data_IF_162206227889
#
_entry.id   IF_162206227889
#
_cell.length_a   1.000
_cell.length_b   1.000
_cell.length_c   1.000
_cell.angle_alpha   90.00
_cell.angle_beta   90.00
_cell.angle_gamma   90.00
#
_symmetry.space_group_name_H-M   'P 1'
#
loop_
_entity.id
_entity.type
_entity.pdbx_description
1 polymer ?
#
# COMPACT_ATOMS: atom_id res chain seq x y z
N UNK A 1 6.21 -13.82 -11.20
CA UNK A 1 5.82 -12.10 -11.69
C UNK A 1 5.36 -12.20 -13.69
N UNK A 2 6.85 -12.27 -14.31
CA UNK A 2 6.50 -12.62 -15.65
C UNK A 2 5.31 -12.89 -16.04
N UNK A 3 5.06 -14.38 -15.98
CA UNK A 3 3.74 -14.78 -16.19
C UNK A 3 2.11 -14.38 -15.71
N UNK A 4 2.47 -13.51 -14.44
CA UNK A 4 1.49 -12.60 -14.13
C UNK A 4 0.78 -11.73 -14.87
N UNK A 5 1.81 -10.98 -15.21
CA UNK A 5 1.74 -9.82 -16.20
C UNK A 5 1.98 -10.29 -17.56
N UNK A 6 1.79 -10.74 -18.33
CA UNK A 6 1.93 -11.55 -19.10
C UNK A 6 0.09 -12.12 -19.25
N UNK A 7 -0.19 -12.61 -18.72
CA UNK A 7 -1.55 -12.73 -18.06
C UNK A 7 -2.43 -11.50 -18.10
N UNK A 8 -1.84 -10.61 -17.45
CA UNK A 8 -2.64 -9.57 -17.45
C UNK A 8 -2.88 -8.47 -18.61
N UNK A 9 -1.32 -8.32 -19.12
CA UNK A 9 -1.57 -8.16 -21.06
C UNK A 9 -2.80 -8.81 -21.87
N UNK A 10 -2.35 -10.03 -21.63
CA UNK A 10 -3.70 -10.69 -22.47
C UNK A 10 -5.34 -10.30 -22.05
N UNK A 11 -5.31 -10.12 -20.78
CA UNK A 11 -6.61 -9.64 -20.27
C UNK A 11 -6.93 -8.57 -20.59
N UNK A 12 -5.79 -7.48 -20.85
CA UNK A 12 -6.40 -6.08 -20.83
C UNK A 12 -6.17 -5.82 -22.59
N UNK A 13 -5.72 -6.82 -23.68
CA UNK A 13 -5.84 -7.10 -25.08
C UNK A 13 -7.03 -8.06 -25.12
N UNK A 14 -8.21 -8.15 -24.23
CA UNK A 14 -9.39 -8.22 -24.00
C UNK A 14 -9.26 -10.60 -24.60
N UNK A 15 -8.34 -10.97 -24.35
CA UNK A 15 -8.20 -12.20 -23.97
C UNK A 15 -7.74 -12.85 -22.86
N UNK A 16 -9.15 -13.24 -21.89
CA UNK A 16 -8.81 -13.29 -20.70
C UNK A 16 -8.60 -14.89 -20.32
N UNK A 17 -7.56 -14.98 -20.03
CA UNK A 17 -6.95 -16.26 -19.46
C UNK A 17 -7.73 -17.28 -18.66
N UNK A 18 -7.72 -18.82 -19.02
CA UNK A 18 -8.73 -19.77 -18.65
C UNK A 18 -8.74 -20.24 -17.43
N UNK A 19 -8.59 -19.48 -16.29
CA UNK A 19 -8.61 -19.56 -14.40
C UNK A 19 -9.38 -18.95 -13.73
N UNK A 20 -9.64 -19.87 -13.06
CA UNK A 20 -10.72 -18.79 -12.23
C UNK A 20 -11.04 -17.70 -11.97
N UNK A 21 -9.90 -16.80 -11.59
CA UNK A 21 -9.14 -15.41 -10.85
C UNK A 21 -9.74 -14.36 -12.65
N UNK A 22 -9.23 -14.90 -13.39
CA UNK A 22 -9.66 -14.40 -14.57
C UNK A 22 -10.80 -13.83 -15.28
N UNK A 23 -11.83 -15.22 -15.26
CA UNK A 23 -12.80 -15.33 -15.44
C UNK A 23 -13.82 -14.82 -14.37
N UNK A 24 -13.43 -14.42 -12.91
CA UNK A 24 -13.89 -13.79 -12.32
C UNK A 24 -13.98 -12.18 -11.96
N UNK A 25 -12.63 -11.83 -12.48
CA UNK A 25 -12.15 -10.75 -12.62
C UNK A 25 -12.76 -9.95 -14.31
N UNK A 26 -12.48 -10.43 -15.21
CA UNK A 26 -14.07 -10.23 -16.15
C UNK A 26 -15.06 -9.83 -16.14
N UNK A 27 -15.98 -10.59 -15.02
CA UNK A 27 -17.57 -10.71 -14.91
C UNK A 27 -17.05 -9.28 -14.02
N UNK A 28 -16.44 -8.68 -12.88
CA UNK A 28 -16.23 -7.64 -12.42
C UNK A 28 -15.77 -6.54 -13.66
N UNK A 29 -15.32 -6.41 -15.06
CA UNK A 29 -15.16 -5.27 -15.54
C UNK A 29 -16.19 -5.25 -16.14
N UNK A 30 -17.15 -6.65 -16.72
CA UNK A 30 -18.18 -6.07 -17.17
C UNK A 30 -19.59 -5.28 -16.69
N UNK A 31 -19.21 -5.29 -15.42
CA UNK A 31 -20.55 -5.15 -13.91
C UNK A 31 -20.03 -3.45 -13.72
N UNK A 32 -18.54 -3.13 -13.70
CA UNK A 32 -18.56 -2.18 -13.15
C UNK A 32 -16.98 -1.44 -14.20
N UNK A 33 -17.52 0.31 -13.84
CA UNK A 33 -16.33 1.05 -14.58
C UNK A 33 -14.93 0.77 -14.50
N UNK A 34 -14.48 -0.21 -14.30
CA UNK A 34 -12.98 -0.40 -14.13
C UNK A 34 -11.82 0.30 -14.75
N UNK A 35 -10.79 0.61 -13.82
CA UNK A 35 -9.65 0.92 -14.71
C UNK A 35 -8.46 -0.34 -14.62
N UNK A 36 -7.84 -0.58 -15.68
CA UNK A 36 -6.70 -1.51 -15.47
C UNK A 36 -5.48 -1.50 -15.11
N UNK A 37 -5.41 0.32 -15.07
CA UNK A 37 -4.08 0.99 -14.83
C UNK A 37 -3.85 0.65 -13.08
N UNK A 38 -4.47 0.47 -12.21
CA UNK A 38 -4.15 0.25 -11.17
C UNK A 38 -3.56 -1.26 -10.26
N UNK A 39 -3.81 -2.11 -11.29
CA UNK A 39 -3.47 -3.35 -11.51
C UNK A 39 -1.85 -3.60 -12.35
N UNK A 40 -1.59 -3.28 -13.05
CA UNK A 40 -0.03 -2.77 -13.94
C UNK A 40 0.71 -2.42 -12.65
N UNK A 41 0.19 -1.57 -11.44
CA UNK A 41 0.66 -0.54 -10.18
C UNK A 41 0.97 -1.01 -9.21
N UNK A 42 -0.34 -2.52 -9.21
CA UNK A 42 0.04 -3.33 -7.68
C UNK A 42 1.45 -4.59 -7.85
N UNK A 43 1.46 -4.92 -9.88
CA UNK A 43 2.65 -5.36 -9.86
C UNK A 43 4.05 -4.69 -9.93
N UNK A 44 4.23 -3.23 -9.88
CA UNK A 44 5.34 -2.55 -9.60
C UNK A 44 5.58 -2.55 -8.61
N UNK A 45 4.44 -2.66 -7.23
CA UNK A 45 4.83 -2.86 -6.26
C UNK A 45 5.12 -4.66 -5.50
N UNK A 46 4.93 -5.39 -5.91
CA UNK A 46 4.80 -6.64 -5.83
C UNK A 46 6.29 -6.94 -6.44
N UNK A 47 6.91 -6.29 -7.34
CA UNK A 47 8.50 -6.07 -8.00
C UNK A 47 9.38 -5.77 -6.90
N UNK A 48 9.07 -4.56 -5.68
CA UNK A 48 9.33 -3.58 -5.12
C UNK A 48 10.07 -4.75 -3.74
N UNK A 49 8.74 -5.51 -3.84
CA UNK A 49 8.88 -6.41 -2.61
C UNK A 49 10.07 -7.74 -3.06
N UNK A 50 9.73 -7.96 -4.16
CA UNK A 50 11.41 -9.18 -4.36
C UNK A 50 12.66 -8.38 -4.77
N UNK A 51 12.71 -7.64 -4.70
CA UNK A 51 14.20 -6.67 -5.00
C UNK A 51 13.80 -5.58 -3.65
N UNK A 52 13.96 -5.90 -2.57
CA UNK A 52 13.74 -5.41 -1.38
C UNK A 52 14.70 -4.62 -0.91
N UNK A 53 14.24 -2.89 -1.13
CA UNK A 53 15.48 -1.86 -0.51
C UNK A 53 14.77 -0.85 0.93
N UNK A 54 15.58 -0.66 1.70
CA UNK A 54 14.92 0.49 2.63
C UNK A 54 14.79 1.29 2.40
N UNK A 55 13.32 2.15 2.73
CA UNK A 55 13.03 3.45 1.84
C UNK A 55 13.88 4.49 2.52
N UNK A 56 14.79 5.42 1.69
CA UNK A 56 15.53 6.35 2.40
C UNK A 56 14.72 7.62 3.17
N UNK A 57 13.89 7.56 2.36
CA UNK A 57 12.66 8.98 2.24
C UNK A 57 11.31 8.49 3.18
N UNK A 58 10.86 9.35 3.52
CA UNK A 58 9.24 9.51 3.86
C UNK A 58 8.44 9.30 2.52
N UNK A 59 8.72 9.96 1.17
CA UNK A 59 8.08 10.11 0.11
C UNK A 59 8.26 8.41 -0.59
N UNK A 60 9.38 7.74 -0.69
CA UNK A 60 9.94 6.42 -0.70
C UNK A 60 8.69 5.39 -0.03
N UNK A 61 8.87 5.71 1.57
CA UNK A 61 7.65 4.69 1.98
C UNK A 61 6.50 4.84 1.41
N UNK A 62 6.15 6.28 0.98
CA UNK A 62 4.75 6.51 0.68
C UNK A 62 4.00 6.03 -0.68
N UNK A 63 5.23 6.05 -1.62
CA UNK A 63 5.38 5.46 -2.76
C UNK A 63 4.83 4.26 -3.03
N UNK A 64 5.82 3.30 -1.70
CA UNK A 64 5.60 1.61 -1.63
C UNK A 64 4.71 1.73 -1.13
N UNK A 65 3.66 2.19 -0.16
CA UNK A 65 2.39 2.24 0.31
C UNK A 65 1.44 1.95 -1.08
N UNK A 66 1.76 3.56 -1.32
CA UNK A 66 0.68 3.40 -3.12
C UNK A 66 0.84 2.59 -3.63
N UNK A 67 1.64 1.66 -3.88
CA UNK A 67 1.88 0.62 -5.24
C UNK A 67 1.07 -1.17 -4.30
N UNK A 68 1.52 -0.91 -3.41
CA UNK A 68 1.29 -1.92 -2.53
C UNK A 68 -0.21 -1.95 -1.98
N UNK A 69 -0.73 -0.90 -1.85
CA UNK A 69 -2.26 -0.43 -1.18
C UNK A 69 -2.92 0.36 -1.26
N UNK A 70 -2.75 1.45 -1.69
CA UNK A 70 -2.94 2.86 -2.74
C UNK A 70 -3.95 1.99 -3.69
N UNK A 71 -3.06 1.25 -4.69
CA UNK A 71 -3.81 0.90 -5.89
C UNK A 71 -5.08 -0.60 -5.67
N UNK A 72 -5.43 -1.00 -4.40
CA UNK A 72 -6.27 -1.51 -4.01
C UNK A 72 -7.28 -0.82 -3.75
N UNK A 73 -7.26 0.20 -3.00
CA UNK A 73 -8.29 1.34 -2.87
C UNK A 73 -8.78 1.95 -4.36
N UNK A 74 -8.14 2.51 -5.67
CA UNK A 74 -8.26 2.29 -7.08
C UNK A 74 -9.37 1.10 -7.47
N UNK A 75 -8.84 0.16 -6.73
CA UNK A 75 -9.40 -1.44 -7.59
C UNK A 75 -10.79 -1.54 -7.22
N UNK A 76 -11.35 -1.48 -5.95
CA UNK A 76 -12.47 -1.37 -5.41
C UNK A 76 -13.37 -0.07 -5.50
N UNK A 77 -12.75 0.92 -5.80
CA UNK A 77 -13.54 2.13 -5.78
C UNK A 77 -14.84 2.28 -6.69
N UNK A 78 -14.57 1.86 -8.13
CA UNK A 78 -16.17 1.60 -8.94
C UNK A 78 -16.56 0.86 -8.04
N UNK A 79 -16.86 -0.65 -7.35
CA UNK A 79 -17.30 -1.66 -6.91
C UNK A 79 -18.48 -0.84 -5.42
N UNK A 80 -17.37 0.19 -4.78
CA UNK A 80 -17.79 0.03 -3.33
C UNK A 80 -19.05 1.58 -3.29
N UNK A 81 -18.72 2.87 -4.52
CA UNK A 81 -18.97 3.91 -4.69
C UNK A 81 -19.98 3.98 -6.17
N UNK A 82 -21.07 4.05 -6.10
CA UNK A 82 -21.53 4.48 -7.64
C UNK A 82 -21.79 5.81 -7.46
N UNK A 83 -21.82 6.95 -6.80
CA UNK A 83 -22.11 8.22 -7.20
C UNK A 83 -20.45 9.08 -6.79
N UNK A 84 -20.33 10.24 -7.28
CA UNK A 84 -19.19 11.36 -6.45
C UNK A 84 -17.51 10.89 -6.97
N UNK A 85 -17.24 9.67 -7.78
CA UNK A 85 -16.42 8.76 -8.15
C UNK A 85 -15.05 9.84 -8.08
N UNK A 86 -15.32 10.93 -8.33
CA UNK A 86 -14.03 12.06 -9.03
C UNK A 86 -13.96 12.69 -7.32
N UNK A 87 -14.77 12.53 -6.61
CA UNK A 87 -14.62 13.18 -5.09
C UNK A 87 -14.10 12.41 -4.13
N UNK A 88 -13.62 11.03 -4.15
CA UNK A 88 -12.97 10.07 -3.62
C UNK A 88 -12.03 9.62 -4.06
N UNK A 89 -11.50 10.04 -5.28
CA UNK A 89 -10.48 9.40 -5.99
C UNK A 89 -9.05 9.85 -4.81
N UNK A 90 -8.48 10.74 -4.35
CA UNK A 90 -7.56 10.81 -3.61
C UNK A 90 -7.70 10.39 -2.62
N UNK A 91 -8.37 10.37 -1.93
CA UNK A 91 -8.76 9.71 -0.38
C UNK A 91 -8.75 8.33 -0.07
N UNK A 92 -8.80 8.01 -1.20
CA UNK A 92 -9.24 6.14 -1.00
C UNK A 92 -7.49 5.65 -1.10
N UNK A 93 -6.51 6.11 -2.06
CA UNK A 93 -5.45 6.31 -2.13
C UNK A 93 -4.88 5.92 -0.44
N UNK A 94 -5.09 7.42 0.36
CA UNK A 94 -4.74 7.62 1.63
C UNK A 94 -4.99 6.65 2.30
N UNK A 95 -6.06 5.88 2.36
CA UNK A 95 -6.74 4.67 2.91
C UNK A 95 -6.08 3.35 3.14
N UNK A 96 -5.54 2.95 2.23
CA UNK A 96 -4.81 1.77 1.48
C UNK A 96 -3.98 1.90 1.97
N UNK A 97 -2.98 3.25 1.92
CA UNK A 97 -1.54 4.04 2.56
C UNK A 97 -1.50 3.47 4.38
N UNK A 98 -2.65 4.29 4.78
CA UNK A 98 -3.18 4.08 6.14
C UNK A 98 -2.35 2.77 6.64
N UNK A 99 -3.36 2.00 6.15
CA UNK A 99 -3.32 0.67 6.16
C UNK A 99 -2.10 -0.12 6.06
N UNK A 100 -1.40 0.43 4.95
CA UNK A 100 -0.12 -0.16 4.65
C UNK A 100 1.16 0.46 5.89
N UNK A 101 0.72 1.22 6.36
CA UNK A 101 1.59 1.93 7.35
C UNK A 101 1.25 1.44 8.72
N UNK A 102 0.04 1.15 8.86
CA UNK A 102 -0.49 0.06 10.42
C UNK A 102 0.03 -1.07 10.08
N UNK A 103 -0.16 -2.01 8.86
CA UNK A 103 0.94 -3.53 9.15
C UNK A 103 1.89 -3.17 9.32
N UNK A 104 2.87 -2.03 9.04
CA UNK A 104 4.16 -1.95 8.97
C UNK A 104 4.66 -1.60 10.49
N UNK A 105 3.58 -1.30 11.05
CA UNK A 105 3.84 -0.83 12.52
C UNK A 105 3.31 -1.81 13.70
N UNK A 106 2.44 -3.06 13.14
CA UNK A 106 2.18 -3.71 13.84
C UNK A 106 3.59 -5.00 13.48
N UNK A 107 4.23 -5.19 12.51
CA UNK A 107 5.15 -6.11 12.59
C UNK A 107 6.62 -5.87 11.98
N UNK A 108 6.52 -4.56 12.94
CA UNK A 108 8.32 -4.18 12.28
C UNK A 108 9.25 -5.11 12.88
N UNK A 109 8.92 -6.30 14.07
CA UNK A 109 10.04 -7.16 14.63
C UNK A 109 9.84 -8.24 13.56
N UNK A 110 8.93 -8.66 12.73
CA UNK A 110 8.93 -9.78 11.92
C UNK A 110 9.34 -9.38 10.91
N UNK A 111 9.23 -8.05 10.23
CA UNK A 111 9.43 -7.49 9.11
C UNK A 111 11.26 -7.92 9.23
N UNK A 112 11.72 -7.32 10.22
CA UNK A 112 12.98 -7.41 10.67
C UNK A 112 13.35 -8.65 10.56
N UNK A 113 13.21 -9.88 10.98
CA UNK A 113 13.49 -10.99 11.23
C UNK A 113 13.65 -11.60 9.59
N UNK A 114 12.98 -11.29 8.75
CA UNK A 114 12.68 -11.26 7.37
C UNK A 114 13.38 -11.00 6.57
N UNK A 115 14.45 -10.33 7.35
CA UNK A 115 15.46 -8.75 6.43
C UNK A 115 15.26 -7.63 5.79
N UNK A 116 13.67 -6.91 6.60
CA UNK A 116 13.37 -5.88 6.07
C UNK A 116 12.83 -5.02 7.05
N UNK A 117 13.42 -3.89 6.74
CA UNK A 117 13.18 -2.30 7.87
C UNK A 117 12.21 -1.69 6.45
N UNK A 118 11.12 -1.09 6.89
CA UNK A 118 10.10 -0.14 6.19
C UNK A 118 10.16 0.74 6.69
N UNK A 119 10.65 0.98 7.77
CA UNK A 119 10.56 2.44 8.65
C UNK A 119 11.55 3.16 8.15
N UNK A 120 11.79 4.53 7.20
CA UNK A 120 12.66 5.05 6.59
C UNK A 120 13.99 5.61 7.43
N UNK A 121 15.26 5.75 6.41
CA UNK A 121 16.36 5.93 7.42
C UNK A 121 16.45 7.13 7.63
N UNK A 122 15.60 8.17 6.92
CA UNK A 122 15.79 9.52 7.70
C UNK A 122 14.95 9.78 8.71
N UNK A 123 13.74 8.67 8.77
CA UNK A 123 13.13 8.47 9.69
C UNK A 123 13.79 8.40 11.49
N UNK A 124 14.24 7.19 10.78
CA UNK A 124 15.10 6.46 12.23
C UNK A 124 16.57 6.74 12.57
N UNK A 125 16.97 8.10 11.66
CA UNK A 125 17.94 8.97 11.96
C UNK A 125 17.67 9.80 12.83
N UNK A 126 16.08 10.47 12.57
CA UNK A 126 15.74 11.72 13.02
C UNK A 126 15.36 11.65 15.04
N UNK A 127 14.80 10.50 14.84
CA UNK A 127 14.64 9.51 16.51
C UNK A 127 15.98 9.21 16.85
N UNK A 128 16.74 9.05 16.00
CA UNK A 128 18.50 8.82 17.03
C UNK A 128 18.13 6.51 17.21
N UNK A 129 17.32 6.14 16.49
CA UNK A 129 16.79 4.87 16.78
C UNK A 129 18.08 4.14 15.35
N UNK A 130 18.62 2.56 15.91
CA UNK A 130 19.62 2.42 14.68
C UNK A 130 19.21 1.15 14.60
N UNK A 131 19.11 0.56 13.16
CA UNK A 131 19.24 -0.80 13.11
C UNK A 131 19.82 -1.86 14.16
N UNK A 132 21.23 -1.54 14.63
CA UNK A 132 21.42 -2.37 15.87
C UNK A 132 20.09 -2.28 17.19
N UNK A 133 19.64 -1.30 16.86
CA UNK A 133 18.48 -1.37 18.77
C UNK A 133 17.45 -2.26 18.09
N UNK A 134 16.89 -1.87 16.51
CA UNK A 134 15.81 -3.02 16.35
C UNK A 134 16.30 -4.49 16.10
N UNK A 135 17.50 -4.65 15.96
CA UNK A 135 18.53 -6.11 16.20
C UNK A 135 18.14 -6.86 17.79
N UNK A 136 18.50 -5.77 18.52
CA UNK A 136 17.91 -6.20 19.85
C UNK A 136 17.02 -6.25 20.33
N UNK A 137 15.63 -5.53 19.74
CA UNK A 137 14.13 -5.67 19.68
C UNK A 137 14.16 -4.57 20.71
N UNK A 138 15.15 -3.83 20.83
CA UNK A 138 14.99 -2.49 22.43
C UNK A 138 14.03 -1.61 22.22
N UNK A 139 13.06 -1.46 22.83
CA UNK A 139 12.19 -0.19 23.54
C UNK A 139 12.34 0.04 23.80
N UNK A 140 13.20 1.07 23.75
CA UNK A 140 13.38 2.44 24.11
C UNK A 140 12.65 3.51 23.91
N UNK A 141 12.99 4.85 24.38
CA UNK A 141 11.76 6.38 24.10
C UNK A 141 12.31 6.64 22.62
N UNK A 142 13.31 6.30 21.97
CA UNK A 142 13.70 6.87 20.14
C UNK A 142 12.38 5.43 19.88
N UNK A 143 13.05 4.48 19.91
CA UNK A 143 11.73 3.75 19.27
C UNK A 143 9.96 4.13 19.33
N UNK A 144 9.55 4.08 20.71
CA UNK A 144 8.18 5.03 21.29
C UNK A 144 7.86 6.44 20.05
N UNK A 145 8.97 7.04 19.91
CA UNK A 145 8.94 8.51 19.18
C UNK A 145 8.69 8.27 17.87
N UNK A 146 9.62 6.82 17.20
CA UNK A 146 9.52 6.76 15.86
C UNK A 146 8.33 6.15 15.71
N UNK A 147 8.07 5.34 16.71
CA UNK A 147 6.77 4.50 15.82
C UNK A 147 4.95 5.62 16.32
N UNK A 148 5.23 6.27 16.82
CA UNK A 148 4.31 7.09 16.97
C UNK A 148 4.07 8.38 16.22
N UNK A 149 5.36 8.86 15.73
CA UNK A 149 5.57 9.22 14.32
C UNK A 149 4.85 8.82 13.39
N UNK A 150 5.06 7.72 12.82
CA UNK A 150 4.30 6.85 11.74
C UNK A 150 2.93 6.43 12.07
N UNK A 151 2.80 6.74 13.00
CA UNK A 151 1.35 6.08 13.44
C UNK A 151 0.46 7.51 13.35
N UNK A 152 1.08 8.80 13.60
CA UNK A 152 0.43 9.83 13.07
C UNK A 152 0.02 10.34 12.22
N UNK A 153 1.13 10.17 11.21
CA UNK A 153 0.68 9.81 9.48
C UNK A 153 -0.27 8.86 9.08
N UNK A 154 -0.25 7.92 9.68
CA UNK A 154 -1.06 6.62 9.21
C UNK A 154 -2.67 7.37 9.65
N UNK A 155 -2.53 7.98 11.22
CA UNK A 155 -4.09 8.71 11.86
C UNK A 155 -4.69 9.38 11.30
N UNK A 156 -3.75 10.47 10.62
CA UNK A 156 -3.99 11.78 9.67
C UNK A 156 -4.92 10.96 8.21
N UNK A 157 -4.17 10.31 7.77
CA UNK A 157 -4.57 9.53 6.59
C UNK A 157 -6.31 8.98 6.97
N UNK A 158 -6.89 8.11 8.14
CA UNK A 158 -7.94 7.58 8.53
C UNK A 158 -8.50 9.05 8.53
N UNK A 159 -8.25 9.94 9.13
CA UNK A 159 -9.03 10.71 9.67
C UNK A 159 -9.55 12.13 8.38
N UNK A 160 -8.66 11.91 7.39
CA UNK A 160 -9.37 12.98 6.22
C UNK A 160 -10.19 11.79 5.73
N UNK A 161 -10.05 10.60 5.63
CA UNK A 161 -11.14 9.44 4.89
C UNK A 161 -11.98 9.23 5.57
N UNK A 162 -12.01 9.25 6.91
CA UNK A 162 -13.44 9.66 8.16
C UNK A 162 -14.47 10.90 7.18
N UNK A 163 -13.83 11.94 7.68
CA UNK A 163 -14.32 13.00 7.35
C UNK A 163 -14.88 12.72 6.05
N UNK A 164 -14.42 12.54 5.29
CA UNK A 164 -14.77 12.51 3.40
C UNK A 164 -16.05 11.63 3.72
N UNK A 165 -15.96 10.69 4.15
CA UNK A 165 -17.30 10.07 4.00
C UNK A 165 -18.74 10.60 4.83
N UNK A 166 -18.14 11.13 5.98
CA UNK A 166 -19.38 12.43 6.79
C UNK A 166 -19.67 12.92 6.00
N UNK A 167 -19.28 13.44 4.85
CA UNK A 167 -19.42 14.53 4.20
C UNK A 167 -19.82 13.90 2.40
N UNK A 168 -21.03 13.00 2.49
CA UNK A 168 -21.13 12.21 1.06
C UNK A 168 -22.65 11.67 1.58
#
# INVERSE_FOLDING_TARGET
>A
MKELENKLIDFDNGKTPNEPLWRALKNVFEKYNMDITPFYEMIVGQKMDINFTQPETQDELLEYCYYVAGTVGKMLLPILASKNIDFIDTNKIRLGEAMRITNILRDIGEDFDNGRIYIPVEVMKKFNYSPKDLKYKSINENFIKMWEFEAKEAQKMYDDFCTLIDNI
#
